data_IF_173917967131
#
_entry.id   IF_173917967131
#
_cell.length_a   1.000
_cell.length_b   1.000
_cell.length_c   1.000
_cell.angle_alpha   90.00
_cell.angle_beta   90.00
_cell.angle_gamma   90.00
#
_symmetry.space_group_name_H-M   'P 1'
#
loop_
_entity.id
_entity.type
_entity.pdbx_description
1 polymer ?
#
# COMPACT_ATOMS: atom_id res chain seq x y z
N UNK A 1 -29.85 1.42 -1.84
CA UNK A 1 -29.12 0.53 -2.04
C UNK A 1 -27.30 1.54 -1.78
N UNK A 2 -26.70 1.33 -0.37
CA UNK A 2 -25.53 2.14 -0.25
C UNK A 2 -25.15 0.60 -0.70
N UNK A 3 -24.57 0.65 -1.92
CA UNK A 3 -23.18 -0.53 -2.05
C UNK A 3 -21.75 -0.08 -1.13
N UNK A 4 -21.88 -0.70 -0.15
CA UNK A 4 -20.84 -0.72 0.99
C UNK A 4 -19.48 -0.18 -0.17
N UNK A 5 -18.95 1.39 0.74
CA UNK A 5 -18.10 1.80 -0.19
C UNK A 5 -16.50 1.50 -0.08
N UNK A 6 -15.98 0.67 -1.27
CA UNK A 6 -14.75 0.01 -1.22
C UNK A 6 -13.62 1.07 -0.45
N UNK A 7 -12.99 -0.07 0.51
CA UNK A 7 -12.25 0.19 1.11
C UNK A 7 -10.82 1.15 0.73
N UNK A 8 -10.13 1.75 0.33
CA UNK A 8 -8.67 1.53 0.39
C UNK A 8 -7.56 1.86 0.70
N UNK A 9 -6.61 1.18 0.78
CA UNK A 9 -5.58 0.78 1.30
C UNK A 9 -4.49 1.53 0.32
N UNK A 10 -3.32 1.64 1.05
CA UNK A 10 -1.83 2.22 0.26
C UNK A 10 -0.20 1.29 1.25
N UNK A 11 -0.25 0.57 0.55
CA UNK A 11 0.80 -0.27 1.42
C UNK A 11 2.20 0.55 0.58
N UNK A 12 2.79 0.83 1.52
CA UNK A 12 4.30 1.20 0.91
C UNK A 12 5.48 -0.01 1.26
N UNK A 13 6.57 -0.21 0.62
CA UNK A 13 7.24 -1.01 0.23
C UNK A 13 6.99 -2.27 -0.80
N UNK A 14 7.50 -2.55 -1.90
CA UNK A 14 6.87 -4.03 -2.13
C UNK A 14 8.11 -4.95 -2.22
N UNK A 15 8.56 -5.20 -1.10
CA UNK A 15 9.13 -6.16 -0.56
C UNK A 15 8.21 -7.57 -0.34
N UNK A 16 8.52 -8.60 0.11
CA UNK A 16 8.08 -9.78 0.25
C UNK A 16 6.67 -9.07 1.87
N UNK A 17 6.74 -8.91 2.58
CA UNK A 17 5.76 -8.62 3.41
C UNK A 17 5.20 -7.88 2.66
N UNK A 18 5.31 -6.49 2.38
CA UNK A 18 4.30 -5.71 1.18
C UNK A 18 3.48 -6.34 0.46
N UNK A 19 4.27 -7.25 -0.37
CA UNK A 19 3.52 -8.03 -1.19
C UNK A 19 2.05 -8.55 -0.84
N UNK A 20 2.73 -9.36 0.68
CA UNK A 20 1.88 -10.06 1.17
C UNK A 20 0.72 -9.79 1.86
N UNK A 21 0.91 -8.60 2.46
CA UNK A 21 -0.04 -7.56 2.59
C UNK A 21 -1.02 -6.80 1.60
N UNK A 22 -0.56 -6.99 0.69
CA UNK A 22 -1.46 -6.13 -0.54
C UNK A 22 -1.99 -7.19 -0.96
N UNK A 23 -1.40 -8.75 -1.32
CA UNK A 23 -2.80 -9.56 -1.06
C UNK A 23 -4.09 -9.79 -0.18
N UNK A 24 -3.44 -10.00 0.96
CA UNK A 24 -4.28 -10.27 1.74
C UNK A 24 -5.16 -8.97 2.30
N UNK A 25 -4.92 -7.68 2.03
CA UNK A 25 -6.20 -6.56 1.90
C UNK A 25 -6.75 -6.57 0.41
N UNK A 26 -6.45 -7.50 -0.73
CA UNK A 26 -7.28 -7.45 -1.66
C UNK A 26 -8.02 -8.59 -1.43
N UNK A 27 -7.75 -10.02 -1.13
CA UNK A 27 -8.44 -10.89 -0.48
C UNK A 27 -10.05 -10.54 0.15
N UNK A 28 -9.65 -9.27 0.87
CA UNK A 28 -10.65 -8.78 1.72
C UNK A 28 -11.66 -7.25 1.18
N UNK A 29 -11.34 -7.48 -0.21
CA UNK A 29 -12.20 -6.80 -1.17
C UNK A 29 -11.64 -5.21 -1.20
N UNK A 30 -10.60 -4.83 -0.28
CA UNK A 30 -10.18 -3.75 -0.72
C UNK A 30 -9.25 -3.29 -1.74
N UNK A 31 -9.77 -1.92 -1.72
CA UNK A 31 -8.95 -1.62 -3.08
C UNK A 31 -7.36 -1.04 -2.89
N UNK A 32 -6.41 -1.55 -3.30
CA UNK A 32 -5.10 -1.62 -3.09
C UNK A 32 -3.82 -0.70 -4.05
N UNK A 33 -3.31 -0.07 -4.01
CA UNK A 33 -2.13 0.29 -4.56
C UNK A 33 -0.92 0.05 -2.95
N UNK A 34 0.35 -0.36 -4.71
CA UNK A 34 1.20 -0.42 -3.77
C UNK A 34 2.40 0.14 -4.01
N UNK A 35 3.63 0.95 -3.58
CA UNK A 35 4.40 1.78 -3.80
C UNK A 35 5.89 1.76 -3.16
N UNK A 36 6.84 1.58 -4.17
CA UNK A 36 8.20 1.28 -4.19
C UNK A 36 9.12 2.38 -4.72
N UNK A 37 9.64 3.12 -3.91
CA UNK A 37 11.00 3.86 -4.11
C UNK A 37 12.31 3.65 -5.53
N UNK A 38 11.83 2.36 -5.92
CA UNK A 38 12.95 1.35 -6.83
C UNK A 38 12.12 1.90 -7.44
N UNK A 39 12.61 1.25 -9.01
CA UNK A 39 12.25 1.04 -10.72
C UNK A 39 13.34 0.74 -10.79
N UNK A 40 13.20 -0.67 -10.88
CA UNK A 40 14.23 -2.34 -11.16
C UNK A 40 13.52 -3.09 -11.89
N UNK A 41 14.43 -4.15 -12.60
CA UNK A 41 13.47 -5.11 -13.78
C UNK A 41 12.77 -6.19 -12.73
N UNK A 42 13.31 -6.48 -12.05
CA UNK A 42 12.67 -7.11 -10.61
C UNK A 42 11.30 -6.60 -10.22
N UNK A 43 11.49 -5.86 -9.72
CA UNK A 43 10.10 -4.91 -9.29
C UNK A 43 9.16 -4.26 -10.50
N UNK A 44 9.63 -4.55 -11.87
CA UNK A 44 8.77 -4.40 -12.91
C UNK A 44 8.02 -5.57 -13.13
N UNK A 45 8.88 -6.77 -13.18
CA UNK A 45 8.24 -7.83 -13.18
C UNK A 45 7.06 -8.52 -11.97
N UNK A 46 7.71 -8.26 -10.95
CA UNK A 46 6.67 -8.02 -9.56
C UNK A 46 4.96 -6.99 -10.11
N UNK A 47 5.47 -6.08 -10.18
CA UNK A 47 4.07 -5.58 -10.57
C UNK A 47 4.00 -5.82 -11.43
N UNK A 48 3.64 -6.47 -12.84
CA UNK A 48 3.19 -7.36 -13.83
C UNK A 48 2.10 -8.44 -12.96
N UNK A 49 2.71 -8.76 -11.72
CA UNK A 49 1.93 -10.12 -10.93
C UNK A 49 1.11 -9.59 -10.27
N UNK A 50 1.22 -8.52 -9.55
CA UNK A 50 -0.03 -7.80 -8.59
C UNK A 50 -0.66 -7.55 -9.26
N UNK A 51 -0.33 -6.44 -10.71
CA UNK A 51 -1.83 -6.33 -11.37
C UNK A 51 -2.33 -7.04 -12.33
N UNK A 52 -2.25 -8.38 -12.48
CA UNK A 52 -2.92 -9.56 -12.65
C UNK A 52 -4.02 -10.26 -11.67
N UNK A 53 -3.76 -9.38 -10.37
CA UNK A 53 -4.72 -9.78 -9.38
C UNK A 53 -5.43 -8.75 -8.92
N UNK A 54 -5.58 -7.17 -9.85
CA UNK A 54 -5.93 -6.03 -9.53
C UNK A 54 -5.48 -5.28 -8.72
N UNK A 55 -4.23 -5.20 -8.21
CA UNK A 55 -3.57 -4.53 -7.48
C UNK A 55 -2.79 -3.31 -8.58
N UNK A 56 -2.73 -2.53 -8.15
CA UNK A 56 -1.74 -0.94 -8.44
C UNK A 56 -0.80 -1.14 -7.93
N UNK A 57 0.39 -0.96 -8.94
CA UNK A 57 1.22 -0.24 -8.43
C UNK A 57 2.44 0.66 -8.75
N UNK A 58 2.65 1.51 -8.18
CA UNK A 58 3.64 3.01 -8.36
C UNK A 58 5.05 2.45 -7.91
N UNK A 59 5.91 2.60 -8.89
CA UNK A 59 7.73 2.65 -8.88
C UNK A 59 8.12 3.31 -9.17
N UNK A 60 9.42 3.57 -8.10
CA UNK A 60 10.07 5.27 -8.41
C UNK A 60 9.11 6.95 -7.88
N UNK A 61 8.24 6.73 -7.92
CA UNK A 61 7.15 7.93 -7.24
C UNK A 61 6.86 8.55 -6.42
N UNK A 62 6.92 9.33 -6.13
CA UNK A 62 6.68 9.85 -4.29
C UNK A 62 5.26 9.63 -4.69
N UNK A 63 4.30 8.59 -3.28
CA UNK A 63 3.12 8.65 -3.05
C UNK A 63 2.93 9.67 -2.34
N UNK A 64 1.61 10.10 -2.66
CA UNK A 64 0.91 11.40 -1.87
C UNK A 64 -0.19 10.82 -0.68
N UNK A 65 -0.30 10.90 0.14
CA UNK A 65 -1.49 10.54 1.12
C UNK A 65 -3.18 11.77 0.61
N UNK A 66 -4.16 11.21 0.00
CA UNK A 66 -5.30 11.99 0.80
C UNK A 66 -6.33 11.68 1.57
N UNK A 67 -7.10 12.10 2.00
CA UNK A 67 -8.44 11.61 2.74
C UNK A 67 -8.99 10.67 2.50
N UNK A 68 -9.52 10.51 1.26
CA UNK A 68 -9.99 9.42 0.74
C UNK A 68 -9.41 7.73 1.17
N UNK A 69 -8.12 7.89 1.36
CA UNK A 69 -7.37 6.65 1.91
C UNK A 69 -7.79 6.17 3.79
N UNK A 70 -7.99 5.24 3.74
CA UNK A 70 -9.05 4.12 4.92
C UNK A 70 -7.65 3.86 5.71
N UNK A 71 -6.22 2.95 5.33
CA UNK A 71 -5.23 3.00 5.61
C UNK A 71 -3.96 2.39 4.54
N UNK A 72 -2.96 3.11 5.76
CA UNK A 72 -1.48 3.29 5.09
C UNK A 72 -0.43 1.98 6.10
N UNK A 73 -0.12 0.83 4.82
CA UNK A 73 0.44 -0.37 5.55
C UNK A 73 2.02 0.31 5.20
N UNK A 74 3.21 -0.02 6.05
CA UNK A 74 4.18 0.50 6.21
C UNK A 74 5.02 -1.46 6.08
N UNK A 75 5.55 -1.52 5.23
CA UNK A 75 6.72 -2.98 4.76
C UNK A 75 7.31 -2.87 5.75
N UNK A 76 8.52 -3.69 6.18
CA UNK A 76 9.31 -3.47 7.08
C UNK A 76 11.18 -2.84 5.65
N UNK A 77 11.61 -1.96 6.31
CA UNK A 77 12.80 -1.15 5.44
C UNK A 77 12.25 -0.27 5.02
N UNK A 78 10.88 0.61 5.07
CA UNK A 78 10.68 1.90 4.82
C UNK A 78 10.33 2.57 5.76
N UNK A 79 11.63 3.68 6.03
CA UNK A 79 11.51 4.52 6.64
C UNK A 79 10.45 5.06 7.42
N UNK A 80 9.94 5.35 8.91
CA UNK A 80 8.85 5.77 9.13
C UNK A 80 8.52 7.17 9.57
N UNK A 81 9.50 8.11 9.28
CA UNK A 81 9.02 8.91 9.39
C UNK A 81 9.51 9.64 7.63
N UNK A 82 8.71 9.00 6.88
CA UNK A 82 9.21 9.16 5.11
C UNK A 82 7.91 10.32 4.88
N UNK A 83 8.29 11.47 4.22
CA UNK A 83 7.13 13.28 4.51
C UNK A 83 5.84 12.25 3.61
N UNK A 84 5.60 11.02 3.21
CA UNK A 84 3.72 10.11 2.77
C UNK A 84 3.03 9.94 4.23
N UNK A 85 4.43 9.58 5.14
CA UNK A 85 3.74 8.77 6.51
C UNK A 85 3.31 9.59 7.15
N UNK A 86 4.14 10.66 7.22
CA UNK A 86 3.86 11.82 8.12
C UNK A 86 2.76 12.55 7.46
N UNK A 87 2.36 12.79 6.07
CA UNK A 87 1.52 13.22 6.17
C UNK A 87 0.04 12.11 5.90
N UNK A 88 0.42 11.17 5.96
CA UNK A 88 -1.23 10.33 5.91
C UNK A 88 -1.44 10.53 7.53
N UNK A 89 -0.66 10.67 8.55
CA UNK A 89 -0.95 10.95 10.12
C UNK A 89 -1.53 12.42 10.33
N UNK A 90 -1.13 13.22 9.37
CA UNK A 90 -1.65 14.46 9.84
C UNK A 90 -2.95 14.33 9.53
N UNK A 91 -3.17 13.90 8.08
CA UNK A 91 -4.51 13.47 7.77
C UNK A 91 -6.04 13.02 8.60
N UNK A 92 -4.77 12.01 9.61
CA UNK A 92 -6.09 11.45 10.48
C UNK A 92 -5.56 9.94 9.61
N UNK A 93 -5.37 9.65 8.67
CA UNK A 93 -4.99 8.19 8.00
C UNK A 93 -4.71 7.40 9.24
N UNK A 94 -5.52 5.91 9.50
CA UNK A 94 -4.33 4.83 10.04
C UNK A 94 -3.11 4.48 9.75
N UNK A 95 -2.30 4.68 10.24
CA UNK A 95 -0.37 3.97 9.60
C UNK A 95 0.04 2.74 10.29
N UNK A 96 -0.09 1.91 9.88
CA UNK A 96 0.56 0.74 10.54
C UNK A 96 1.23 -0.37 10.42
N UNK A 97 2.12 -0.61 11.00
CA UNK A 97 3.19 -1.87 10.12
C UNK A 97 2.66 -3.28 10.10
N UNK A 98 3.13 -3.56 9.13
CA UNK A 98 2.41 -5.16 7.73
C UNK A 98 2.06 -5.90 9.31
N UNK A 99 2.76 -6.57 9.98
CA UNK A 99 3.00 -7.30 11.31
C UNK A 99 1.27 -7.35 11.70
N UNK A 100 1.06 -5.97 11.78
CA UNK A 100 -0.23 -5.43 12.74
C UNK A 100 -1.40 -6.26 11.37
N UNK A 101 -1.16 -6.33 10.31
CA UNK A 101 -2.59 -6.95 9.89
C UNK A 101 -2.62 -8.64 9.87
N UNK A 102 -2.11 -9.21 10.42
CA UNK A 102 -1.86 -10.77 10.62
C UNK A 102 -2.59 -10.90 11.69
N UNK A 103 -3.35 -10.26 12.63
CA UNK A 103 -3.72 -10.30 14.10
C UNK A 103 -5.12 -9.98 14.20
#
# INVERSE_FOLDING_TARGET
FFSGMRKNAHVMGMGVSGNAAARLLRRHSWCVTVSDSKDNDALRQQKESLAAQGITVLLGTAFTPDAALDLVVVSPGVPWDAPPLVRARELGVPTVGEPELAW
#
